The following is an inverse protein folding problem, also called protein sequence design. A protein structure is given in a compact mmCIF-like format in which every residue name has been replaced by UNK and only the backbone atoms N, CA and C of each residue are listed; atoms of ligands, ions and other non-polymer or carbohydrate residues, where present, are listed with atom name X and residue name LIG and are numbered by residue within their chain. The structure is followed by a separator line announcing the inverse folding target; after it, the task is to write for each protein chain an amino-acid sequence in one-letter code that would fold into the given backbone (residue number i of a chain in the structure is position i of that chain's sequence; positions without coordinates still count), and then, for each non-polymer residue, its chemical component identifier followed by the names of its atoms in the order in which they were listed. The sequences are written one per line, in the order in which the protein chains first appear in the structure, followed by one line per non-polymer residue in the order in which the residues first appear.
data_IF_557004446262
#
_entry.id   IF_557004446262
#
_cell.length_a   1.000
_cell.length_b   1.000
_cell.length_c   1.000
_cell.angle_alpha   90.00
_cell.angle_beta   90.00
_cell.angle_gamma   90.00
#
_symmetry.space_group_name_H-M   'P 1'
#
loop_
_entity.id
_entity.type
_entity.pdbx_description
1 polymer ?
#
# COMPACT_ATOMS: atom_id res chain seq x y z
N UNK A 1 8.47 -7.14 2.43
CA UNK A 1 7.02 -7.48 2.35
C UNK A 1 6.09 -6.85 1.54
N UNK A 2 6.31 -7.24 -0.11
CA UNK A 2 5.40 -7.31 -0.64
C UNK A 2 3.63 -6.84 -0.55
N UNK A 3 3.10 -5.65 -1.17
CA UNK A 3 2.22 -5.32 -1.20
C UNK A 3 1.73 -4.54 -2.68
N UNK A 4 0.95 -5.33 -3.14
CA UNK A 4 -0.03 -4.79 -4.56
C UNK A 4 -1.60 -4.00 -4.25
N UNK A 5 -1.24 -2.81 -4.65
CA UNK A 5 -2.01 -2.06 -4.67
C UNK A 5 -3.37 -2.14 -6.07
N UNK A 6 -4.22 -2.48 -5.47
CA UNK A 6 -5.63 -2.15 -6.94
C UNK A 6 -6.32 -1.40 -6.78
N UNK A 7 -7.04 -1.27 -7.82
CA UNK A 7 -8.90 -0.40 -7.77
C UNK A 7 -9.06 -0.85 -6.46
N UNK A 8 -9.35 -0.18 -5.29
CA UNK A 8 -9.81 -0.39 -4.45
C UNK A 8 -9.84 -2.01 -3.34
N UNK A 9 -8.63 -2.47 -3.77
CA UNK A 9 -8.29 -3.26 -2.86
C UNK A 9 -6.44 -3.53 -2.43
N UNK A 10 -6.56 -4.13 -1.91
CA UNK A 10 -4.57 -4.71 -1.45
C UNK A 10 -4.36 -5.84 -1.26
N UNK A 11 -3.23 -6.18 -1.99
CA UNK A 11 -3.10 -7.56 -1.34
C UNK A 11 -1.92 -7.88 -1.28
N UNK A 12 -1.26 -8.70 0.22
CA UNK A 12 -0.46 -8.84 0.62
C UNK A 12 -0.07 -9.95 1.39
N UNK A 13 0.79 -10.58 1.25
CA UNK A 13 1.05 -12.72 1.70
C UNK A 13 -0.46 -13.22 0.80
N UNK A 14 -0.78 -13.02 -0.09
CA UNK A 14 -1.89 -13.70 -0.58
C UNK A 14 -3.55 -13.44 -0.46
N UNK A 15 -3.44 -12.47 1.29
CA UNK A 15 -4.46 -12.03 1.65
C UNK A 15 -5.20 -10.63 0.81
N UNK A 16 -6.46 -10.61 0.06
CA UNK A 16 -6.90 -9.26 -0.22
C UNK A 16 -7.86 -8.53 0.45
N UNK A 17 -7.91 -7.40 0.81
CA UNK A 17 -8.59 -6.75 1.19
C UNK A 17 -9.02 -5.64 0.76
N UNK A 18 -10.56 -5.70 0.83
CA UNK A 18 -10.84 -4.08 0.21
C UNK A 18 -10.38 -3.05 1.02
N UNK A 19 -9.87 -1.86 0.74
CA UNK A 19 -10.09 -0.62 0.64
C UNK A 19 -10.55 0.25 0.07
N UNK A 20 -10.54 1.86 0.67
CA UNK A 20 -10.98 2.74 0.26
C UNK A 20 -9.10 3.74 0.03
N UNK A 21 -9.03 4.11 -1.19
CA UNK A 21 -8.21 5.58 -1.19
C UNK A 21 -8.38 7.00 -1.28
N UNK A 22 -7.92 7.60 -0.42
CA UNK A 22 -7.71 9.02 -0.64
C UNK A 22 -6.19 9.64 -0.51
N UNK A 23 -6.31 10.39 -1.69
CA UNK A 23 -4.91 10.85 -2.16
C UNK A 23 -5.27 12.94 -1.46
N UNK A 24 -4.60 12.98 -0.86
CA UNK A 24 -4.37 14.22 -0.21
C UNK A 24 -2.61 15.04 -0.61
N UNK A 25 -2.44 15.46 -1.95
CA UNK A 25 -1.14 16.36 -2.02
C UNK A 25 -0.09 14.97 -2.43
N UNK A 26 0.70 14.58 -1.53
CA UNK A 26 2.06 13.78 -1.01
C UNK A 26 1.80 12.30 -0.45
N UNK A 27 0.30 12.83 0.19
CA UNK A 27 0.18 11.45 1.53
C UNK A 27 -0.97 10.76 0.65
N UNK A 28 -0.98 9.77 0.72
CA UNK A 28 -2.07 8.67 0.16
C UNK A 28 -2.65 7.84 1.61
N UNK A 29 -3.80 7.89 1.93
CA UNK A 29 -4.49 7.62 2.89
C UNK A 29 -4.96 6.04 1.96
N UNK A 30 -4.95 5.07 2.81
CA UNK A 30 -5.48 3.54 2.78
C UNK A 30 -6.38 3.20 3.59
N UNK A 31 -7.78 3.15 3.78
CA UNK A 31 -8.65 3.06 5.01
C UNK A 31 -9.16 1.59 5.11
N UNK A 32 -9.02 0.55 5.56
CA UNK A 32 -9.63 -1.03 5.07
C UNK A 32 -11.15 -1.57 5.70
N UNK A 33 -11.75 -1.51 4.82
CA UNK A 33 -13.08 -1.76 4.86
C UNK A 33 -13.59 -3.13 5.40
N UNK A 34 -12.76 -4.26 5.09
CA UNK A 34 -12.63 -5.56 5.48
C UNK A 34 -11.44 -6.45 6.20
N UNK A 35 -11.78 -7.62 6.48
CA UNK A 35 -10.23 -8.22 6.57
C UNK A 35 -9.85 -7.91 8.22
N UNK A 36 -8.24 -7.82 8.80
CA UNK A 36 -8.14 -8.25 9.91
C UNK A 36 -8.06 -7.07 10.36
N UNK A 37 -7.87 -6.06 9.12
CA UNK A 37 -7.04 -4.57 9.81
C UNK A 37 -8.78 -3.73 9.00
N UNK A 38 -9.38 -4.30 9.72
CA UNK A 38 -10.84 -3.30 9.36
C UNK A 38 -11.36 -2.34 10.32
N UNK A 39 -11.31 -0.85 9.53
CA UNK A 39 -11.33 0.36 10.25
C UNK A 39 -10.20 0.99 10.65
N UNK A 40 -8.87 0.05 10.02
CA UNK A 40 -7.32 0.93 10.51
C UNK A 40 -7.23 1.66 9.66
N UNK A 41 -6.30 2.97 9.36
CA UNK A 41 -6.33 3.62 8.20
C UNK A 41 -4.34 3.43 8.36
N UNK A 42 -4.15 3.45 6.92
CA UNK A 42 -2.48 3.15 6.52
C UNK A 42 -2.08 4.82 5.75
N UNK A 43 -1.03 5.38 6.71
CA UNK A 43 -0.61 6.80 5.40
C UNK A 43 0.71 6.07 4.90
N UNK A 44 0.86 6.52 3.84
CA UNK A 44 1.71 6.44 2.86
C UNK A 44 2.01 8.39 2.15
N UNK A 45 3.18 8.23 2.41
CA UNK A 45 4.08 9.73 1.89
C UNK A 45 4.63 9.23 1.33
N UNK A 46 4.21 9.83 -0.32
CA UNK A 46 4.76 9.91 -1.47
C UNK A 46 6.33 10.57 -1.14
N UNK A 47 7.91 10.03 -1.19
CA UNK A 47 8.91 10.83 -0.72
C UNK A 47 9.75 11.16 -2.38
N UNK A 48 9.34 10.60 -3.48
CA UNK A 48 10.22 10.76 -4.27
C UNK A 48 9.03 9.45 -5.80
N UNK A 49 9.29 9.52 -7.05
CA UNK A 49 8.97 8.98 -8.19
C UNK A 49 8.49 7.33 -7.94
N UNK A 50 9.60 6.63 -7.07
CA UNK A 50 9.67 5.30 -6.86
C UNK A 50 9.11 4.99 -5.29
N UNK A 51 9.25 6.06 -4.74
CA UNK A 51 9.28 5.59 -2.70
C UNK A 51 8.04 6.39 -1.98
N UNK A 52 8.07 6.12 -1.31
CA UNK A 52 7.08 6.49 -0.12
C UNK A 52 7.46 5.66 1.18
N UNK A 53 7.19 6.45 2.17
CA UNK A 53 6.97 6.23 3.65
C UNK A 53 5.67 6.17 4.05
N UNK A 54 6.04 4.81 5.16
CA UNK A 54 5.12 4.57 6.11
C UNK A 54 5.32 4.46 7.54
N UNK A 55 4.33 4.35 8.58
CA UNK A 55 4.34 4.43 9.97
C UNK A 55 5.53 3.04 10.12
N UNK A 56 5.27 1.81 9.15
CA UNK A 56 5.99 0.70 9.15
C UNK A 56 7.56 0.87 8.66
N UNK A 57 7.96 1.46 7.89
CA UNK A 57 9.14 1.77 6.96
C UNK A 57 9.07 2.83 6.01
N UNK A 58 10.10 2.27 4.74
CA UNK A 58 10.09 2.69 3.57
C UNK A 58 10.08 2.36 2.70
N UNK A 59 8.82 2.22 1.59
CA UNK A 59 8.70 1.43 0.25
C UNK A 59 9.24 1.84 -0.79
N UNK A 60 9.32 0.92 -1.68
CA UNK A 60 10.02 1.27 -3.30
C UNK A 60 9.33 0.37 -3.75
N UNK A 61 9.17 1.07 -5.18
CA UNK A 61 8.08 0.66 -5.93
C UNK A 61 8.95 -0.55 -6.68
N UNK A 62 8.45 -1.54 -6.98
CA UNK A 62 9.26 -3.39 -7.60
C UNK A 62 8.29 -2.95 -9.26
N UNK A 63 9.54 -2.70 -10.23
CA UNK A 63 8.96 -2.80 -11.65
C UNK A 63 8.58 -4.18 -11.67
N UNK A 64 7.09 -4.40 -12.29
CA UNK A 64 6.40 -5.27 -13.24
C UNK A 64 7.61 -6.36 -13.43
N UNK A 65 8.54 -6.40 -14.21
CA UNK A 65 10.01 -7.01 -14.60
C UNK A 65 10.66 -7.44 -13.69
N UNK A 66 10.45 -6.82 -12.21
CA UNK A 66 11.31 -7.32 -11.50
C UNK A 66 11.15 -8.56 -10.70
N UNK A 67 12.15 -9.47 -10.29
CA UNK A 67 11.91 -10.89 -10.00
C UNK A 67 11.30 -10.48 -8.37
N UNK A 68 10.80 -11.55 -7.75
CA UNK A 68 9.69 -11.42 -6.57
C UNK A 68 11.29 -11.37 -5.39
N UNK A 69 11.18 -10.43 -4.58
CA UNK A 69 12.24 -10.36 -3.51
C UNK A 69 12.39 -11.78 -2.98
N UNK A 70 13.44 -12.24 -2.71
CA UNK A 70 14.28 -13.15 -2.12
C UNK A 70 13.66 -13.55 -0.69
#
# INVERSE_FOLDING_TARGET
MVITFRDSETEANGIVEKVRYEVRDKTVLVTYLEGMAKGMTMHYTLTGPDTAVTNLGTLRRISPDAPPPS
#
